data_IF_703716167697
#
_entry.id   IF_703716167697
#
_cell.length_a   1.000
_cell.length_b   1.000
_cell.length_c   1.000
_cell.angle_alpha   90.00
_cell.angle_beta   90.00
_cell.angle_gamma   90.00
#
_symmetry.space_group_name_H-M   'P 1'
#
loop_
_entity.id
_entity.type
_entity.pdbx_description
1 polymer ?
#
# COMPACT_ATOMS: atom_id res chain seq x y z
N UNK A 1 43.29 30.76 29.64
CA UNK A 1 42.29 31.32 27.89
C UNK A 1 41.43 30.02 27.93
N UNK A 2 39.58 30.66 28.15
CA UNK A 2 38.73 29.30 28.25
C UNK A 2 38.43 29.30 26.92
N UNK A 3 38.29 28.18 26.07
CA UNK A 3 38.27 28.14 24.87
C UNK A 3 36.31 28.00 25.16
N UNK A 4 35.96 28.76 24.20
CA UNK A 4 34.03 28.98 24.58
C UNK A 4 34.03 28.00 23.13
N UNK A 5 33.22 26.71 23.36
CA UNK A 5 32.67 26.37 22.51
C UNK A 5 31.65 26.87 21.51
N UNK A 6 31.29 27.05 19.84
CA UNK A 6 30.43 27.58 19.72
C UNK A 6 29.34 26.82 20.18
N UNK A 7 28.03 27.92 20.02
CA UNK A 7 26.72 27.56 20.23
C UNK A 7 26.46 27.20 18.84
N UNK A 8 26.19 25.49 18.47
CA UNK A 8 25.47 25.26 17.36
C UNK A 8 24.04 25.43 17.46
N UNK A 9 23.63 26.40 16.76
CA UNK A 9 22.65 26.92 16.46
C UNK A 9 21.65 25.54 16.10
N UNK A 10 20.68 25.40 16.83
CA UNK A 10 19.76 23.56 15.99
C UNK A 10 19.22 24.62 14.79
N UNK A 11 19.96 23.84 13.76
CA UNK A 11 19.95 24.08 12.47
C UNK A 11 18.10 24.19 12.19
N UNK A 12 17.74 25.17 11.24
CA UNK A 12 16.30 25.39 11.09
C UNK A 12 15.96 24.16 9.89
N UNK A 13 15.88 23.10 10.50
CA UNK A 13 15.74 21.66 9.71
C UNK A 13 14.42 21.47 9.20
N UNK A 14 13.47 22.35 9.21
CA UNK A 14 12.48 22.66 8.57
C UNK A 14 12.70 23.15 7.11
N UNK A 15 14.12 23.40 6.34
CA UNK A 15 13.73 23.46 4.67
C UNK A 15 13.57 22.10 4.26
N UNK A 16 12.37 21.87 3.92
CA UNK A 16 12.04 20.54 3.18
C UNK A 16 13.07 20.31 1.76
N UNK A 17 12.92 19.05 2.28
CA UNK A 17 13.96 18.27 1.69
C UNK A 17 13.47 18.69 -0.07
N UNK A 18 14.26 19.39 -1.04
CA UNK A 18 14.07 19.70 -2.38
C UNK A 18 13.13 18.40 -2.92
N UNK A 19 13.51 17.16 -2.85
CA UNK A 19 13.19 16.30 -3.67
C UNK A 19 11.58 16.13 -3.35
N UNK A 20 10.59 16.46 -2.09
CA UNK A 20 9.33 16.64 -1.58
C UNK A 20 8.99 17.82 -2.52
N UNK A 21 9.16 18.76 -2.91
CA UNK A 21 8.77 19.60 -3.75
C UNK A 21 8.34 19.06 -5.66
N UNK A 22 8.94 18.47 -6.31
CA UNK A 22 8.20 17.80 -7.00
C UNK A 22 7.23 16.65 -7.09
N UNK A 23 6.83 16.19 -5.69
CA UNK A 23 6.01 15.17 -5.73
C UNK A 23 4.33 15.52 -6.24
N UNK A 24 4.08 16.65 -5.58
CA UNK A 24 2.62 17.61 -5.84
C UNK A 24 2.80 17.53 -7.42
N UNK A 25 3.86 17.71 -7.62
CA UNK A 25 3.68 17.80 -9.15
C UNK A 25 3.19 16.23 -10.35
N UNK A 26 3.20 15.48 -9.42
CA UNK A 26 3.09 14.07 -10.24
C UNK A 26 1.68 13.56 -10.12
N UNK A 27 0.70 13.43 -11.36
CA UNK A 27 0.30 12.70 -11.93
C UNK A 27 -0.58 11.88 -10.56
N UNK A 28 0.34 10.63 -10.11
CA UNK A 28 -0.58 9.63 -9.09
C UNK A 28 -0.54 10.21 -8.07
N UNK A 29 0.19 11.54 -7.58
CA UNK A 29 0.14 11.95 -6.03
C UNK A 29 -1.00 13.01 -6.24
N UNK A 30 -1.41 13.53 -7.00
CA UNK A 30 -2.55 14.63 -7.16
C UNK A 30 -3.60 13.80 -7.49
N UNK A 31 -3.83 12.71 -7.84
CA UNK A 31 -5.30 11.74 -8.00
C UNK A 31 -5.28 10.85 -6.29
N UNK A 32 -4.28 10.82 -6.05
CA UNK A 32 -4.47 9.89 -4.90
C UNK A 32 -5.13 10.20 -3.87
N UNK A 33 -6.21 9.27 -3.33
CA UNK A 33 -6.93 9.73 -2.24
C UNK A 33 -6.50 8.76 -0.48
N UNK A 34 -5.48 7.78 -0.63
CA UNK A 34 -4.75 7.07 -0.06
C UNK A 34 -3.71 6.50 -0.39
N UNK A 35 -2.53 7.06 0.43
CA UNK A 35 -1.21 7.01 -0.15
C UNK A 35 -0.40 5.81 1.12
N UNK A 36 0.13 4.95 0.72
CA UNK A 36 1.18 4.24 1.25
C UNK A 36 2.65 4.42 1.44
N UNK A 37 2.93 4.76 2.76
CA UNK A 37 3.71 5.61 3.02
C UNK A 37 5.18 4.58 3.88
N UNK A 38 6.50 4.46 3.40
CA UNK A 38 7.28 3.61 4.82
C UNK A 38 7.30 4.63 5.89
N UNK A 39 7.69 3.92 7.04
CA UNK A 39 8.16 4.84 8.40
C UNK A 39 9.52 5.12 8.19
N UNK A 40 10.02 6.24 7.43
CA UNK A 40 11.36 7.08 7.24
C UNK A 40 10.99 8.03 7.51
N UNK A 41 11.69 8.61 8.68
CA UNK A 41 11.75 9.84 9.12
C UNK A 41 12.13 11.03 7.91
N UNK A 42 12.37 10.64 7.21
CA UNK A 42 12.47 11.61 5.76
C UNK A 42 11.24 11.88 5.05
N UNK A 43 10.54 11.36 5.27
CA UNK A 43 9.24 11.33 4.74
C UNK A 43 7.95 11.79 5.95
N UNK A 44 8.11 12.40 7.02
CA UNK A 44 7.22 13.28 8.02
C UNK A 44 6.57 14.36 7.14
N UNK A 45 7.80 15.47 6.36
CA UNK A 45 7.15 16.29 6.13
C UNK A 45 6.10 16.18 4.54
N UNK A 46 6.43 15.10 4.46
CA UNK A 46 5.36 15.08 3.22
C UNK A 46 4.18 14.21 3.73
N UNK A 47 3.95 13.53 4.68
CA UNK A 47 2.92 12.85 5.60
C UNK A 47 1.86 14.18 6.00
N UNK A 48 2.79 15.35 6.78
CA UNK A 48 2.25 16.86 7.16
C UNK A 48 1.37 17.17 5.72
N UNK A 49 2.32 17.25 4.65
CA UNK A 49 1.66 17.30 3.44
C UNK A 49 0.33 17.13 2.75
N UNK A 50 0.68 15.58 2.71
CA UNK A 50 -0.59 14.82 2.00
C UNK A 50 -2.04 15.02 2.83
N UNK A 51 -1.91 15.14 4.44
CA UNK A 51 -3.23 15.24 5.22
C UNK A 51 -3.78 16.38 4.86
N UNK A 52 -3.18 17.45 5.08
CA UNK A 52 -3.69 19.20 4.32
C UNK A 52 -3.87 18.98 3.23
N UNK A 53 -3.49 18.18 1.98
CA UNK A 53 -3.87 17.66 1.01
C UNK A 53 -5.55 16.99 1.20
N UNK A 54 -6.05 16.86 1.94
CA UNK A 54 -7.16 15.87 2.34
C UNK A 54 -6.84 14.11 1.70
N UNK A 55 -5.82 14.25 1.92
CA UNK A 55 -5.04 12.62 1.84
C UNK A 55 -5.03 11.64 2.97
N UNK A 56 -5.38 10.37 2.75
CA UNK A 56 -5.23 9.25 3.52
C UNK A 56 -4.09 8.72 3.95
N UNK A 57 -3.36 8.72 4.73
CA UNK A 57 -2.15 7.84 4.85
C UNK A 57 -1.93 6.64 5.40
N UNK A 58 -1.83 5.79 5.12
CA UNK A 58 -1.48 4.34 5.62
C UNK A 58 0.14 3.79 5.53
N UNK A 59 0.78 4.20 6.97
CA UNK A 59 2.22 3.44 7.26
C UNK A 59 2.07 2.51 7.41
N UNK A 60 3.49 1.95 6.96
CA UNK A 60 3.82 0.25 7.35
C UNK A 60 4.58 0.22 8.68
N UNK A 61 4.05 -0.10 9.70
CA UNK A 61 5.40 -0.32 10.62
C UNK A 61 6.45 -0.67 10.52
N UNK A 62 7.86 -0.85 11.54
CA UNK A 62 8.53 -1.26 11.14
C UNK A 62 9.03 -2.96 11.41
N UNK A 63 9.17 -3.07 10.23
CA UNK A 63 9.30 -5.06 9.89
C UNK A 63 8.01 -5.76 9.80
N UNK A 64 6.68 -4.18 9.65
CA UNK A 64 5.18 -5.09 9.71
C UNK A 64 4.72 -5.63 11.25
N UNK A 65 5.81 -5.42 12.13
CA UNK A 65 5.70 -6.29 13.61
C UNK A 65 4.17 -5.90 14.19
N UNK A 66 3.31 -4.68 14.45
CA UNK A 66 2.40 -3.94 14.40
C UNK A 66 0.94 -3.17 13.42
N UNK A 67 1.44 -4.18 12.05
CA UNK A 67 0.61 -4.47 11.09
C UNK A 67 1.11 -2.71 10.20
N UNK A 68 -0.30 -2.41 10.46
CA UNK A 68 -0.58 -0.66 9.05
C UNK A 68 -1.05 0.01 10.22
N UNK A 69 -0.25 1.59 10.45
CA UNK A 69 -1.13 3.15 10.82
C UNK A 69 -1.93 3.43 9.96
N UNK A 70 -2.82 3.84 10.32
CA UNK A 70 -4.11 4.83 9.34
C UNK A 70 -4.24 6.36 9.64
N UNK A 71 -3.69 7.35 9.22
CA UNK A 71 -4.06 8.40 9.52
C UNK A 71 -5.20 9.05 8.32
N UNK A 72 -5.81 10.05 8.53
CA UNK A 72 -7.24 10.75 8.10
C UNK A 72 -6.84 12.43 8.58
N UNK A 73 -7.29 12.91 7.34
CA UNK A 73 -7.14 14.48 7.75
C UNK A 73 -7.89 14.84 8.92
N UNK A 74 -9.03 14.06 9.33
CA UNK A 74 -9.83 14.38 10.49
C UNK A 74 -9.53 13.84 11.69
N UNK A 75 -8.42 12.54 11.69
CA UNK A 75 -7.82 12.24 12.81
C UNK A 75 -7.10 12.75 13.49
N UNK A 76 -6.92 13.40 14.84
CA UNK A 76 -5.64 13.95 15.36
C UNK A 76 -4.64 12.96 15.59
N UNK A 77 -4.98 11.48 15.72
CA UNK A 77 -3.81 10.58 16.23
C UNK A 77 -4.41 9.26 15.43
N UNK A 78 -2.73 8.93 14.54
CA UNK A 78 -3.10 7.88 13.60
C UNK A 78 -3.54 6.36 14.56
N UNK A 79 -4.41 5.36 13.95
CA UNK A 79 -4.64 4.43 14.90
C UNK A 79 -4.53 2.91 13.90
N UNK A 80 -4.27 2.10 14.76
CA UNK A 80 -3.74 0.87 14.09
C UNK A 80 -4.74 0.43 13.62
N UNK A 81 -4.66 -0.37 11.82
CA UNK A 81 -5.59 -1.02 11.24
C UNK A 81 -5.33 -2.24 10.96
N UNK A 82 -6.22 -3.58 10.80
CA UNK A 82 -6.20 -4.83 10.43
C UNK A 82 -6.65 -4.73 8.91
N UNK A 83 -5.85 -5.65 8.08
CA UNK A 83 -6.67 -6.15 6.95
C UNK A 83 -7.84 -6.47 6.42
N UNK A 84 -8.75 -7.03 8.33
CA UNK A 84 -9.91 -7.29 7.77
C UNK A 84 -10.96 -5.87 7.83
N UNK A 85 -10.25 -4.67 9.00
CA UNK A 85 -10.42 -3.57 8.92
C UNK A 85 -10.58 -2.68 7.74
N UNK A 86 -9.53 -2.56 6.78
CA UNK A 86 -8.94 -2.78 5.74
C UNK A 86 -10.51 -2.53 4.75
N UNK A 87 -10.78 -3.60 4.57
CA UNK A 87 -11.62 -4.42 3.64
C UNK A 87 -12.96 -3.87 4.18
N UNK A 88 -13.34 -3.95 5.40
CA UNK A 88 -14.78 -3.98 5.60
C UNK A 88 -15.04 -2.25 5.10
N UNK A 89 -14.36 -1.60 5.22
CA UNK A 89 -14.13 -0.16 5.06
C UNK A 89 -13.75 0.50 3.40
N UNK A 90 -13.87 -0.64 3.02
CA UNK A 90 -13.16 -0.77 1.50
C UNK A 90 -12.00 0.37 1.10
N UNK A 91 -10.87 0.35 1.91
CA UNK A 91 -10.05 1.09 1.75
C UNK A 91 -8.98 0.48 0.16
N UNK A 92 -8.39 1.32 -0.56
CA UNK A 92 -7.51 0.99 -1.36
C UNK A 92 -6.72 2.05 -1.39
N UNK A 93 -5.37 1.87 -1.68
CA UNK A 93 -4.02 2.39 -1.67
C UNK A 93 -4.10 2.93 -3.27
N UNK A 94 -3.75 3.85 -3.66
CA UNK A 94 -3.64 4.69 -5.31
C UNK A 94 -2.34 5.16 -5.57
N UNK A 95 -1.53 5.01 -4.36
CA UNK A 95 0.03 5.46 -4.37
C UNK A 95 0.64 4.93 -3.89
N UNK A 96 1.99 4.47 -3.79
CA UNK A 96 2.81 4.03 -2.92
C UNK A 96 4.30 4.81 -2.58
N UNK A 97 4.60 4.95 -1.95
CA UNK A 97 5.99 5.70 -1.67
C UNK A 97 6.85 5.53 -0.70
N UNK A 98 7.99 5.39 -1.16
CA UNK A 98 9.14 4.67 -0.06
C UNK A 98 10.44 5.73 -0.18
N UNK A 99 10.94 5.59 0.94
CA UNK A 99 12.12 6.70 0.97
C UNK A 99 13.62 4.97 0.05
N UNK A 100 14.56 5.75 -0.49
CA UNK A 100 15.47 5.18 -0.36
C UNK A 100 17.17 5.35 -0.43
N UNK A 101 17.80 5.27 0.03
CA UNK A 101 18.80 6.03 -0.27
C UNK A 101 19.54 5.54 -1.11
N UNK A 102 19.62 3.90 -1.64
CA UNK A 102 19.82 3.65 -3.33
C UNK A 102 18.71 2.67 -4.63
N UNK A 103 19.07 3.12 -5.62
CA UNK A 103 18.07 2.65 -6.18
C UNK A 103 18.82 2.42 -7.49
N UNK A 104 18.53 0.98 -8.16
CA UNK A 104 19.20 0.92 -9.39
C UNK A 104 18.31 1.53 -10.64
N UNK A 105 19.25 1.76 -11.47
CA UNK A 105 18.58 1.89 -13.19
C UNK A 105 17.06 1.49 -12.97
N UNK A 106 16.88 0.18 -12.89
CA UNK A 106 15.29 -0.36 -13.46
C UNK A 106 14.27 -0.48 -12.08
N UNK A 107 14.63 0.84 -11.10
CA UNK A 107 14.12 1.52 -10.16
C UNK A 107 13.43 0.21 -8.65
N UNK A 108 14.36 -1.00 -8.36
CA UNK A 108 14.68 -1.73 -7.53
C UNK A 108 15.58 -0.78 -6.44
N UNK A 109 14.31 -0.87 -5.70
CA UNK A 109 15.64 -0.68 -3.87
C UNK A 109 16.89 -1.68 -3.45
N UNK A 110 17.33 -1.36 -2.78
CA UNK A 110 18.42 -1.93 -2.11
C UNK A 110 18.51 -1.02 -0.75
N UNK A 111 17.87 -1.64 0.36
CA UNK A 111 17.45 -1.26 1.28
C UNK A 111 17.10 -2.38 2.24
N UNK A 112 16.85 -2.55 4.04
CA UNK A 112 16.04 -3.16 4.75
C UNK A 112 14.72 -3.00 4.40
N UNK A 113 14.81 -1.40 4.32
CA UNK A 113 13.06 -0.80 4.30
C UNK A 113 12.37 -1.42 2.45
N UNK A 114 13.37 -2.35 2.07
CA UNK A 114 12.34 -2.74 0.59
C UNK A 114 11.77 -4.00 1.17
N UNK A 115 12.54 -5.07 1.87
CA UNK A 115 11.92 -6.38 2.37
C UNK A 115 10.63 -6.10 2.99
N UNK A 116 10.14 -4.82 3.66
CA UNK A 116 9.12 -4.16 4.12
C UNK A 116 8.27 -4.25 3.17
N UNK A 117 8.71 -3.27 2.30
CA UNK A 117 7.82 -2.91 1.53
C UNK A 117 7.15 -3.73 0.39
N UNK A 118 8.11 -4.67 -0.21
CA UNK A 118 7.41 -6.15 -0.48
C UNK A 118 6.57 -6.60 -0.05
N UNK A 119 6.88 -7.17 1.20
CA UNK A 119 5.89 -8.11 2.36
C UNK A 119 4.46 -7.16 2.32
N UNK A 120 4.98 -5.48 2.54
CA UNK A 120 3.12 -4.49 1.98
C UNK A 120 2.87 -5.05 1.08
N UNK A 121 3.68 -4.97 0.19
CA UNK A 121 2.74 -5.19 -1.56
C UNK A 121 1.90 -5.99 -1.53
N UNK A 122 2.91 -7.64 -1.03
CA UNK A 122 2.11 -8.77 -1.69
C UNK A 122 0.87 -8.84 -0.73
N UNK A 123 1.10 -8.30 0.92
CA UNK A 123 -0.49 -8.64 1.46
C UNK A 123 -1.63 -7.84 0.95
N UNK A 124 -1.35 -6.98 0.61
CA UNK A 124 -2.20 -5.75 0.28
C UNK A 124 -2.53 -5.94 -0.99
N UNK A 125 -1.78 -6.57 -1.77
CA UNK A 125 -2.15 -6.77 -3.29
C UNK A 125 -2.94 -7.93 -2.89
N UNK A 126 -3.05 -9.01 -1.94
CA UNK A 126 -3.78 -10.44 -2.29
C UNK A 126 -5.00 -9.83 -1.59
N UNK A 127 -5.43 -8.89 -0.88
CA UNK A 127 -6.58 -8.64 -0.39
C UNK A 127 -7.32 -7.61 -1.04
N UNK A 128 -7.08 -7.42 -2.41
CA UNK A 128 -7.31 -6.50 -3.62
C UNK A 128 -7.00 -4.62 -2.87
N UNK A 129 -6.54 -4.23 -2.00
CA UNK A 129 -5.98 -3.43 -1.06
C UNK A 129 -5.40 -2.55 -2.41
N UNK A 130 -4.55 -2.73 -2.80
CA UNK A 130 -3.64 -2.31 -4.15
C UNK A 130 -3.67 -3.51 -5.32
N UNK A 131 -3.28 -2.90 -6.13
CA UNK A 131 -3.23 -3.32 -7.91
C UNK A 131 -1.87 -3.59 -8.18
N UNK A 132 -1.61 -4.51 -9.08
CA UNK A 132 -0.56 -4.50 -10.13
C UNK A 132 -0.29 -2.98 -11.09
N UNK A 133 -0.91 -2.28 -11.03
CA UNK A 133 -1.30 -0.49 -11.51
C UNK A 133 -1.09 0.22 -10.42
N UNK A 134 -1.02 -0.43 -9.57
CA UNK A 134 -0.25 1.10 -8.32
C UNK A 134 0.90 1.39 -8.43
N UNK A 135 0.82 2.79 -8.80
CA UNK A 135 2.28 3.44 -8.77
C UNK A 135 3.40 3.38 -7.78
N UNK A 136 3.90 3.01 -8.09
CA UNK A 136 5.46 3.01 -6.75
C UNK A 136 6.50 4.14 -6.97
N UNK A 137 6.60 5.32 -5.96
CA UNK A 137 7.50 6.04 -6.16
C UNK A 137 8.65 6.08 -5.11
N UNK A 138 9.77 6.67 -5.43
CA UNK A 138 11.06 6.52 -4.69
C UNK A 138 11.42 7.48 -4.24
N UNK A 139 11.66 8.32 -3.32
CA UNK A 139 12.23 9.62 -3.07
C UNK A 139 13.95 9.28 -2.87
N UNK A 140 14.50 9.55 -2.71
CA UNK A 140 16.12 9.32 -2.88
C UNK A 140 16.34 11.35 -2.12
N UNK A 141 17.19 10.89 -0.97
CA UNK A 141 17.20 12.30 -0.89
C UNK A 141 18.91 12.60 -0.75
N UNK A 142 19.51 11.69 -1.06
CA UNK A 142 20.81 11.88 -1.40
C UNK A 142 21.12 10.95 -1.92
N UNK A 143 20.98 10.88 -3.55
CA UNK A 143 20.91 10.00 -4.63
C UNK A 143 22.48 9.30 -4.88
N UNK A 144 22.56 8.25 -4.40
CA UNK A 144 23.87 7.66 -4.75
C UNK A 144 23.37 6.61 -5.88
N UNK A 145 23.42 6.96 -7.05
CA UNK A 145 22.93 5.98 -8.26
C UNK A 145 23.81 4.72 -8.39
N UNK A 146 23.49 4.04 -7.85
CA UNK A 146 24.45 3.00 -8.74
C UNK A 146 24.34 2.67 -9.67
N UNK A 147 25.06 3.20 -10.73
CA UNK A 147 25.46 2.64 -11.64
C UNK A 147 25.50 1.42 -12.28
N UNK A 148 24.68 0.85 -12.72
CA UNK A 148 24.31 -0.79 -13.35
C UNK A 148 25.50 -1.67 -13.32
N UNK A 149 25.15 -2.11 -11.90
CA UNK A 149 25.69 -3.64 -11.33
C UNK A 149 24.32 -4.25 -11.94
N UNK A 150 25.06 -5.16 -13.00
CA UNK A 150 24.48 -5.98 -13.54
C UNK A 150 23.37 -6.90 -12.55
N UNK A 151 22.23 -7.12 -12.95
CA UNK A 151 21.02 -7.37 -12.00
C UNK A 151 21.57 -9.23 -11.18
N UNK A 152 22.44 -9.21 -11.29
CA UNK A 152 23.43 -10.43 -10.57
C UNK A 152 24.04 -9.91 -9.51
N UNK A 153 24.72 -8.46 -9.20
CA UNK A 153 25.22 -7.78 -8.29
C UNK A 153 24.39 -6.55 -7.44
N UNK A 154 22.83 -7.12 -7.56
CA UNK A 154 22.23 -6.45 -6.92
C UNK A 154 22.50 -7.08 -5.58
N UNK A 155 22.44 -6.51 -4.26
CA UNK A 155 21.97 -7.15 -2.77
C UNK A 155 20.96 -7.73 -2.81
N UNK A 156 20.90 -8.78 -3.86
CA UNK A 156 19.32 -9.74 -2.95
C UNK A 156 19.88 -10.42 -1.63
N UNK A 157 20.58 -9.40 -0.59
CA UNK A 157 20.00 -9.88 0.81
C UNK A 157 19.37 -9.71 1.42
N UNK A 158 18.52 -8.76 0.92
CA UNK A 158 17.38 -8.86 2.18
C UNK A 158 15.81 -9.79 1.38
N UNK A 159 16.12 -10.63 -0.08
CA UNK A 159 14.93 -11.15 0.05
C UNK A 159 15.65 -12.52 -0.69
N UNK A 160 15.80 -13.94 0.01
CA UNK A 160 15.74 -15.29 -0.92
C UNK A 160 15.83 -14.86 -2.42
N UNK A 161 16.66 -15.54 -2.86
CA UNK A 161 16.26 -15.82 -4.67
C UNK A 161 15.47 -16.24 -5.28
N UNK A 162 15.01 -17.59 -5.01
CA UNK A 162 14.11 -18.19 -4.88
C UNK A 162 12.97 -17.38 -4.63
N UNK A 163 12.18 -16.22 -3.63
CA UNK A 163 11.11 -15.43 -4.16
C UNK A 163 11.55 -14.70 -4.93
N UNK A 164 12.22 -14.05 -5.49
CA UNK A 164 12.25 -12.74 -6.41
C UNK A 164 12.13 -13.73 -7.65
N UNK A 165 12.56 -15.08 -8.02
CA UNK A 165 12.50 -15.76 -9.24
C UNK A 165 11.34 -16.47 -9.24
N UNK A 166 10.45 -16.30 -8.22
CA UNK A 166 9.28 -16.60 -8.24
C UNK A 166 7.98 -15.82 -8.39
N UNK A 167 8.32 -14.97 -7.68
CA UNK A 167 7.32 -13.68 -7.48
C UNK A 167 7.72 -12.30 -8.17
N UNK A 168 9.07 -12.39 -8.82
CA UNK A 168 9.51 -11.15 -8.70
C UNK A 168 10.16 -9.71 -8.29
N UNK A 169 10.14 -8.57 -8.85
CA UNK A 169 10.60 -7.50 -8.21
C UNK A 169 9.79 -6.54 -7.44
N UNK A 170 9.56 -5.75 -6.67
CA UNK A 170 8.96 -4.22 -6.39
C UNK A 170 9.83 -3.29 -6.98
N UNK A 171 10.12 -2.87 -8.40
CA UNK A 171 10.15 -1.56 -8.94
C UNK A 171 9.51 -0.52 -8.79
N UNK A 172 10.25 0.66 -8.83
CA UNK A 172 9.41 1.71 -8.55
C UNK A 172 9.03 2.58 -10.12
N UNK A 173 7.84 3.09 -9.99
CA UNK A 173 7.78 3.86 -11.49
C UNK A 173 8.33 5.04 -11.66
N UNK A 174 8.74 5.25 -10.69
CA UNK A 174 9.00 6.94 -10.73
C UNK A 174 10.20 7.54 -9.64
N UNK A 175 10.90 7.58 -9.66
CA UNK A 175 12.28 7.94 -8.66
C UNK A 175 12.56 9.67 -9.07
N UNK A 176 12.42 10.26 -8.09
CA UNK A 176 12.31 11.31 -7.27
C UNK A 176 13.70 11.55 -6.43
N UNK A 177 14.56 12.47 -7.00
CA UNK A 177 15.82 13.21 -6.26
C UNK A 177 15.98 14.67 -6.46
N UNK A 178 16.60 14.85 -5.52
CA UNK A 178 16.75 16.72 -5.65
C UNK A 178 17.20 17.40 -6.64
N UNK A 179 17.63 16.66 -7.85
CA UNK A 179 17.75 17.02 -9.45
C UNK A 179 16.59 16.69 -10.38
N UNK A 180 15.69 16.09 -9.97
CA UNK A 180 14.38 15.98 -10.55
C UNK A 180 13.78 14.78 -10.86
N UNK A 181 12.65 14.59 -12.01
CA UNK A 181 12.08 13.19 -11.55
C UNK A 181 12.60 12.16 -12.74
N UNK A 182 12.90 11.12 -12.79
CA UNK A 182 13.09 9.79 -13.31
C UNK A 182 11.80 9.11 -13.45
N UNK A 183 11.50 8.44 -14.91
CA UNK A 183 10.29 7.33 -14.77
C UNK A 183 10.81 6.26 -15.12
N UNK A 184 10.42 5.00 -14.87
CA UNK A 184 11.47 3.75 -14.95
C UNK A 184 9.94 3.14 -15.85
N UNK A 185 10.20 3.06 -17.60
CA UNK A 185 8.94 2.19 -18.14
C UNK A 185 8.99 0.77 -17.87
N UNK A 186 10.23 0.21 -17.80
CA UNK A 186 9.91 -1.48 -17.33
C UNK A 186 9.50 -1.79 -15.78
N UNK A 187 9.09 -0.48 -15.39
CA UNK A 187 8.73 -1.42 -13.61
C UNK A 187 7.73 -2.51 -13.32
N UNK A 188 8.74 -3.55 -12.94
CA UNK A 188 7.69 -4.61 -12.48
C UNK A 188 7.43 -4.67 -11.29
N UNK A 189 6.22 -5.33 -10.84
CA UNK A 189 5.30 -5.73 -9.96
C UNK A 189 5.31 -7.02 -9.26
N UNK A 190 5.33 -7.28 -8.18
CA UNK A 190 5.71 -8.97 -8.05
C UNK A 190 3.87 -9.37 -7.97
N UNK A 191 4.13 -10.36 -8.87
CA UNK A 191 3.13 -11.27 -9.06
C UNK A 191 2.51 -11.89 -8.09
N UNK A 192 1.29 -12.17 -7.63
CA UNK A 192 0.85 -12.98 -6.40
C UNK A 192 0.61 -14.49 -7.74
N UNK A 193 1.20 -15.38 -6.84
CA UNK A 193 1.03 -16.94 -6.82
C UNK A 193 -0.02 -17.03 -6.01
N UNK A 194 -0.79 -18.08 -6.51
CA UNK A 194 -2.16 -18.97 -5.13
C UNK A 194 -1.40 -19.13 -4.03
N UNK A 195 0.01 -19.71 -4.11
CA UNK A 195 0.83 -20.59 -2.79
C UNK A 195 2.31 -19.54 -2.75
N UNK A 196 1.91 -17.85 -3.28
CA UNK A 196 3.08 -17.10 -2.52
C UNK A 196 3.63 -16.95 -0.99
N UNK A 197 2.17 -17.36 -0.32
CA UNK A 197 2.82 -17.92 1.19
C UNK A 197 3.66 -18.54 1.47
N UNK A 198 3.66 -19.61 1.15
CA UNK A 198 4.47 -20.90 1.14
C UNK A 198 5.55 -20.53 0.55
N UNK A 199 6.14 -19.57 -0.10
CA UNK A 199 7.37 -19.35 -0.36
C UNK A 199 8.18 -18.05 0.56
N UNK A 200 7.45 -17.63 1.11
CA UNK A 200 8.04 -16.86 2.36
C UNK A 200 8.80 -17.91 3.64
N UNK A 201 9.60 -16.82 3.77
CA UNK A 201 11.03 -17.51 4.70
C UNK A 201 10.17 -17.74 6.19
N UNK A 202 10.51 -18.49 6.79
CA UNK A 202 9.88 -19.17 8.38
C UNK A 202 10.60 -18.01 9.66
N UNK A 203 11.15 -17.03 9.06
CA UNK A 203 10.69 -15.47 9.83
C UNK A 203 9.68 -14.63 9.97
N UNK A 204 8.88 -14.90 8.55
CA UNK A 204 7.99 -14.36 8.46
C UNK A 204 6.59 -14.49 9.29
N UNK A 205 7.04 -15.92 9.73
CA UNK A 205 5.88 -16.19 10.87
C UNK A 205 5.53 -15.77 12.17
N UNK A 206 6.78 -14.45 12.41
CA UNK A 206 5.86 -13.82 13.74
C UNK A 206 5.27 -12.55 13.37
N UNK A 207 5.37 -12.30 12.03
CA UNK A 207 4.92 -11.13 11.14
C UNK A 207 3.31 -10.65 11.96
N UNK A 208 2.05 -10.12 12.31
CA UNK A 208 1.41 -10.48 12.65
C UNK A 208 0.40 -10.11 11.54
N UNK A 209 0.43 -8.72 10.47
CA UNK A 209 -0.31 -8.63 9.37
C UNK A 209 -0.49 -9.91 8.64
N UNK A 210 1.07 -11.18 8.25
CA UNK A 210 1.14 -11.87 7.69
C UNK A 210 0.01 -13.21 8.53
N UNK A 211 0.14 -13.34 9.56
CA UNK A 211 -0.47 -14.22 10.36
C UNK A 211 -2.03 -13.95 10.17
N UNK A 212 -2.24 -12.84 10.47
CA UNK A 212 -3.91 -12.15 9.93
C UNK A 212 -4.07 -12.50 8.49
N UNK A 213 -3.59 -12.49 7.76
CA UNK A 213 -3.73 -12.69 6.03
C UNK A 213 -3.61 -14.51 5.74
N UNK A 214 -3.10 -15.16 6.98
CA UNK A 214 -3.31 -16.62 6.69
C UNK A 214 -4.28 -16.93 7.64
N UNK A 215 -5.03 -16.25 8.84
CA UNK A 215 -6.00 -16.93 9.40
C UNK A 215 -7.42 -16.30 8.71
N UNK A 216 -7.29 -15.39 7.49
CA UNK A 216 -8.44 -15.32 6.43
C UNK A 216 -8.31 -15.96 5.53
N UNK A 217 -7.46 -16.24 4.77
CA UNK A 217 -7.30 -17.76 4.19
C UNK A 217 -7.78 -18.88 4.22
N UNK A 218 -7.43 -19.20 5.70
CA UNK A 218 -8.03 -20.54 6.20
C UNK A 218 -9.20 -20.73 6.16
N UNK A 219 -10.09 -19.12 7.05
CA UNK A 219 -11.32 -19.36 7.10
C UNK A 219 -12.22 -19.33 5.92
N UNK A 220 -12.08 -18.64 5.05
CA UNK A 220 -12.29 -18.35 3.83
C UNK A 220 -12.39 -20.09 3.29
N UNK A 221 -11.21 -20.56 2.86
CA UNK A 221 -11.39 -22.18 2.65
C UNK A 221 -12.02 -22.92 3.65
N UNK A 222 -12.43 -22.48 4.93
CA UNK A 222 -13.04 -23.88 5.60
C UNK A 222 -14.37 -23.08 5.14
N UNK A 223 -15.07 -21.90 4.83
CA UNK A 223 -16.46 -21.58 5.06
C UNK A 223 -16.61 -21.95 2.87
N UNK A 224 -15.93 -22.31 2.35
CA UNK A 224 -16.13 -22.82 1.12
C UNK A 224 -16.25 -23.84 1.56
N UNK A 225 -15.73 -24.78 2.29
CA UNK A 225 -15.21 -26.55 1.86
C UNK A 225 -16.65 -27.11 2.89
N UNK A 226 -17.00 -26.13 3.68
CA UNK A 226 -18.71 -26.61 4.52
C UNK A 226 -19.63 -26.64 3.53
N UNK A 227 -19.65 -25.92 2.69
CA UNK A 227 -20.95 -25.79 1.51
C UNK A 227 -22.13 -24.83 2.34
N UNK A 228 -21.89 -24.51 2.87
CA UNK A 228 -22.81 -23.30 3.97
C UNK A 228 -23.68 -22.23 2.52
N UNK A 229 -22.90 -21.77 2.03
CA UNK A 229 -22.89 -21.22 0.68
C UNK A 229 -23.14 -21.96 -0.71
N UNK A 230 -22.98 -23.13 -1.12
CA UNK A 230 -23.10 -23.80 -2.45
C UNK A 230 -24.72 -24.41 -2.38
N UNK A 231 -25.41 -24.22 -1.49
CA UNK A 231 -26.59 -24.71 -1.67
C UNK A 231 -28.06 -22.98 -1.89
N UNK A 232 -27.23 -22.19 -1.88
CA UNK A 232 -28.57 -21.01 -1.59
C UNK A 232 -28.48 -20.03 -2.90
N UNK A 233 -27.82 -20.20 -4.15
CA UNK A 233 -27.87 -19.78 -5.50
C UNK A 233 -28.39 -20.55 -6.51
N UNK A 234 -29.56 -21.16 -6.12
CA UNK A 234 -30.73 -21.34 -6.83
C UNK A 234 -31.73 -21.21 -6.18
N UNK A 235 -31.85 -20.19 -5.49
CA UNK A 235 -33.35 -20.10 -5.52
C UNK A 235 -33.91 -19.74 -6.61
N UNK A 236 -34.68 -20.64 -6.96
CA UNK A 236 -35.56 -20.48 -8.18
C UNK A 236 -36.20 -19.27 -7.74
N UNK A 237 -36.96 -18.01 -8.66
CA UNK A 237 -37.54 -17.42 -8.64
C UNK A 237 -38.70 -18.08 -7.85
N UNK A 238 -38.75 -17.53 -6.60
CA UNK A 238 -40.23 -18.25 -6.12
C UNK A 238 -41.34 -16.88 -7.11
N UNK A 239 -42.29 -17.28 -7.76
CA UNK A 239 -43.02 -16.71 -8.45
C UNK A 239 -44.14 -15.61 -7.49
N UNK A 240 -43.60 -14.88 -7.31
CA UNK A 240 -44.01 -14.08 -6.46
C UNK A 240 -45.77 -14.13 -6.02
N UNK A 241 -46.60 -14.81 -5.00
CA UNK A 241 -48.01 -14.92 -5.32
C UNK A 241 -48.64 -14.03 -5.96
N UNK A 242 -49.75 -14.38 -6.42
CA UNK A 242 -50.39 -13.30 -6.99
C UNK A 242 -51.08 -11.84 -6.09
N UNK A 243 -51.23 -12.31 -5.15
CA UNK A 243 -51.45 -11.19 -4.13
C UNK A 243 -50.37 -10.11 -3.69
N UNK A 244 -49.40 -10.69 -3.74
CA UNK A 244 -48.25 -9.31 -3.46
C UNK A 244 -47.55 -8.65 -4.99
N UNK A 245 -48.43 -9.65 -6.29
CA UNK A 245 -47.81 -8.41 -7.14
C UNK A 245 -48.78 -7.64 -7.09
N UNK A 246 -50.19 -7.46 -7.08
CA UNK A 246 -51.13 -6.58 -6.55
C UNK A 246 -51.00 -5.27 -5.96
N UNK A 247 -50.43 -5.75 -4.52
CA UNK A 247 -49.63 -4.84 -3.66
C UNK A 247 -48.89 -4.12 -4.19
N UNK A 248 -47.57 -4.64 -5.27
CA UNK A 248 -46.83 -3.45 -5.79
C UNK A 248 -46.82 -3.02 -7.03
N UNK A 249 -48.06 -3.12 -7.70
CA UNK A 249 -48.72 -2.28 -9.17
C UNK A 249 -49.39 -0.95 -8.19
N UNK A 250 -50.22 -1.28 -7.09
CA UNK A 250 -51.09 -0.38 -6.35
C UNK A 250 -50.44 0.52 -5.74
N UNK A 251 -49.27 0.07 -5.21
CA UNK A 251 -48.41 1.42 -4.36
C UNK A 251 -47.43 1.99 -5.70
N UNK A 252 -46.92 1.54 -6.54
CA UNK A 252 -46.44 2.40 -7.97
C UNK A 252 -47.29 3.30 -8.77
N UNK A 253 -48.92 2.67 -8.77
CA UNK A 253 -50.12 3.69 -9.28
C UNK A 253 -50.04 4.94 -8.21
N UNK A 254 -49.95 4.74 -6.53
CA UNK A 254 -50.31 5.79 -5.74
C UNK A 254 -49.05 6.55 -5.99
N UNK A 255 -47.85 6.07 -6.40
CA UNK A 255 -46.34 6.65 -6.24
C UNK A 255 -46.16 7.56 -7.54
N UNK A 256 -46.70 7.09 -8.43
CA UNK A 256 -46.75 8.03 -9.91
C UNK A 256 -47.91 9.03 -10.18
N UNK A 257 -48.88 8.79 -9.36
CA UNK A 257 -49.95 9.95 -9.33
C UNK A 257 -49.75 11.62 -8.15
N UNK A 258 -49.07 11.19 -7.69
CA UNK A 258 -48.02 12.43 -6.79
C UNK A 258 -47.12 13.65 -7.28
N UNK A 259 -47.06 12.81 -8.49
CA UNK A 259 -46.12 13.89 -9.39
C UNK A 259 -47.02 14.95 -10.13
N UNK A 260 -47.62 16.04 -9.55
CA UNK A 260 -48.00 16.99 -10.12
C UNK A 260 -47.49 18.57 -9.28
#
# INVERSE_FOLDING_TARGET
MVQTNPTSNPPDSINSSPTLHHLPTLPPYKTAKTILIDQSPSLDPLIHHALRDDKHILIQTPSLKDGFIFLSPHLVNGRQISLSQMQDRNITVDVVILSSDQVTTNGIQDSEAYKTAFYSWMVLADRGILTSTTPVISILQNPEVVQDTSAASLPTQFLPDEIIAGLGHLSSDIITTPQGITHIPEASKPTLSDNWMDMLPEETNDIEVIQELRGMKIAERVMADSGIFATQTTKQKEEVPPEEQFGRELAEKIMSGFRT
#
